data_IF_250716097621
#
_entry.id   IF_250716097621
#
_cell.length_a   1.000
_cell.length_b   1.000
_cell.length_c   1.000
_cell.angle_alpha   90.00
_cell.angle_beta   90.00
_cell.angle_gamma   90.00
#
_symmetry.space_group_name_H-M   'P 1'
#
loop_
_entity.id
_entity.type
_entity.pdbx_description
1 polymer ?
#
# COMPACT_ATOMS: atom_id res chain seq x y z
N UNK A 1 -5.00 1.67 -27.37
CA UNK A 1 -5.91 1.39 -26.97
C UNK A 1 -7.24 1.68 -25.91
N UNK A 2 -7.46 2.73 -24.95
CA UNK A 2 -8.01 2.39 -23.91
C UNK A 2 -9.48 1.35 -23.78
N UNK A 3 -9.30 0.46 -23.14
CA UNK A 3 -10.41 -0.57 -22.76
C UNK A 3 -10.95 -0.06 -22.13
N UNK A 4 -12.20 0.58 -22.30
CA UNK A 4 -13.17 0.59 -20.87
C UNK A 4 -13.71 0.02 -20.46
N UNK A 5 -13.09 -0.16 -18.92
CA UNK A 5 -13.58 -1.58 -17.80
C UNK A 5 -15.59 -1.15 -17.68
N UNK A 6 -15.80 -2.48 -17.68
CA UNK A 6 -17.08 -2.19 -17.41
C UNK A 6 -17.59 -1.97 -16.12
N UNK A 7 -19.01 -1.26 -15.70
CA UNK A 7 -19.09 -0.84 -14.59
C UNK A 7 -19.28 -1.59 -13.51
N UNK A 8 -18.21 -1.72 -13.43
CA UNK A 8 -18.09 -2.55 -11.63
C UNK A 8 -18.34 -1.44 -10.19
N UNK A 9 -19.53 -2.14 -9.33
CA UNK A 9 -19.85 -1.17 -8.64
C UNK A 9 -19.20 -2.06 -6.88
N UNK A 10 -19.21 -1.24 -6.29
CA UNK A 10 -18.67 -1.49 -4.97
C UNK A 10 -19.24 -0.35 -3.78
N UNK A 11 -19.21 -0.89 -2.57
CA UNK A 11 -19.63 0.06 -1.63
C UNK A 11 -18.63 1.14 -1.29
N UNK A 12 -17.03 0.58 -1.26
CA UNK A 12 -16.34 1.80 -1.36
C UNK A 12 -15.14 1.54 -1.95
N UNK A 13 -14.91 2.73 -2.50
CA UNK A 13 -13.59 2.94 -3.58
C UNK A 13 -12.60 3.07 -3.19
N UNK A 14 -11.41 2.60 -3.17
CA UNK A 14 -9.58 3.20 -2.88
C UNK A 14 -9.12 3.15 -3.95
N UNK A 15 -8.46 4.40 -4.34
CA UNK A 15 -7.94 5.00 -5.17
C UNK A 15 -6.27 4.96 -4.95
N UNK A 16 -5.58 3.57 -5.60
CA UNK A 16 -3.98 3.75 -5.02
C UNK A 16 -3.97 2.68 -3.70
N UNK A 17 -3.29 1.57 -4.19
CA UNK A 17 -2.68 0.14 -3.18
C UNK A 17 -0.99 0.56 -2.85
N UNK A 18 -0.76 1.79 -2.59
CA UNK A 18 0.15 1.83 -1.58
C UNK A 18 -0.37 1.42 -0.20
N UNK A 19 0.47 1.38 0.86
CA UNK A 19 0.54 1.03 2.09
C UNK A 19 -0.84 1.65 2.97
N UNK A 20 -1.35 2.98 2.82
CA UNK A 20 -2.87 3.64 3.17
C UNK A 20 -3.78 3.10 2.39
N UNK A 21 -3.89 2.74 1.50
CA UNK A 21 -4.95 2.16 0.61
C UNK A 21 -5.13 1.02 0.87
N UNK A 22 -3.66 0.11 0.80
CA UNK A 22 -3.92 -1.53 1.34
C UNK A 22 -4.51 -1.39 2.92
N UNK A 23 -3.94 -0.94 3.89
CA UNK A 23 -4.32 -1.05 5.09
C UNK A 23 -5.97 -0.91 5.37
N UNK A 24 -6.49 0.39 4.34
CA UNK A 24 -7.68 1.09 4.70
C UNK A 24 -8.60 -0.60 3.48
N UNK A 25 -8.52 -0.77 2.61
CA UNK A 25 -9.28 -1.95 1.70
C UNK A 25 -8.86 -3.21 3.23
N UNK A 26 -7.38 -3.66 3.61
CA UNK A 26 -7.90 -4.18 4.52
C UNK A 26 -8.95 -4.53 5.78
N UNK A 27 -8.69 -3.26 6.53
CA UNK A 27 -9.65 -3.09 7.23
C UNK A 27 -11.58 -2.97 7.51
N UNK A 28 -11.68 -2.53 6.02
CA UNK A 28 -12.97 -2.14 5.43
C UNK A 28 -13.33 -3.81 4.81
N UNK A 29 -12.59 -4.74 3.83
CA UNK A 29 -12.91 -6.11 3.65
C UNK A 29 -12.97 -6.74 5.01
N UNK A 30 -12.37 -6.88 5.80
CA UNK A 30 -12.47 -7.45 7.03
C UNK A 30 -13.58 -7.38 8.34
N UNK A 31 -14.04 -6.13 7.98
CA UNK A 31 -15.60 -5.46 8.54
C UNK A 31 -16.94 -5.86 7.51
N UNK A 32 -16.46 -6.84 6.89
CA UNK A 32 -17.07 -7.37 5.34
C UNK A 32 -18.02 -6.26 4.37
N UNK A 33 -17.41 -5.12 3.94
CA UNK A 33 -17.33 -4.37 2.97
C UNK A 33 -17.00 -4.40 1.68
N UNK A 34 -17.95 -4.43 0.60
CA UNK A 34 -17.11 -4.23 -0.50
C UNK A 34 -15.93 -3.44 -1.02
N UNK A 35 -15.39 -3.90 -0.97
CA UNK A 35 -14.11 -2.90 -1.35
C UNK A 35 -13.33 -3.34 -2.65
N UNK A 36 -13.68 -2.30 -3.69
CA UNK A 36 -12.67 -2.16 -4.70
C UNK A 36 -11.01 -1.08 -4.90
N UNK A 37 -10.44 -1.90 -5.13
CA UNK A 37 -8.98 -1.03 -4.93
C UNK A 37 -8.60 -0.48 -6.45
N UNK A 38 -8.28 -0.10 -7.06
CA UNK A 38 -8.30 0.26 -8.24
C UNK A 38 -6.22 1.46 -7.73
N UNK A 39 -5.04 0.79 -8.88
CA UNK A 39 -3.85 0.70 -8.59
C UNK A 39 -3.38 1.36 -9.92
N UNK A 40 -2.51 2.11 -10.87
CA UNK A 40 -2.15 2.15 -11.50
C UNK A 40 -1.31 1.80 -12.25
N UNK A 41 -0.78 0.96 -11.55
CA UNK A 41 0.80 0.15 -11.23
C UNK A 41 0.13 -1.71 -11.01
N UNK A 42 1.07 -2.30 -12.10
CA UNK A 42 1.31 -3.15 -11.61
C UNK A 42 2.65 -3.97 -10.51
N UNK A 43 2.27 -5.16 -9.67
CA UNK A 43 2.53 -5.32 -8.47
C UNK A 43 3.97 -6.22 -8.89
N UNK A 44 5.14 -6.54 -8.74
CA UNK A 44 5.60 -5.69 -7.63
C UNK A 44 6.11 -4.47 -8.55
N UNK A 45 5.79 -2.78 -7.80
CA UNK A 45 5.99 -1.62 -8.18
C UNK A 45 7.22 -1.36 -7.22
N UNK A 46 7.89 -0.09 -7.95
CA UNK A 46 8.78 0.43 -7.64
C UNK A 46 8.12 1.68 -6.53
N UNK A 47 9.09 2.54 -5.58
CA UNK A 47 7.81 3.87 -5.10
C UNK A 47 9.76 4.32 -4.28
N UNK A 48 9.91 5.39 -4.73
CA UNK A 48 10.99 6.05 -4.15
C UNK A 48 10.34 6.35 -2.46
N UNK A 49 11.42 5.65 -1.67
CA UNK A 49 11.35 5.94 -0.23
C UNK A 49 12.37 5.61 0.48
N UNK A 50 12.57 5.73 1.76
CA UNK A 50 13.76 5.56 2.78
C UNK A 50 13.81 4.08 3.07
N UNK A 51 12.26 3.11 3.09
CA UNK A 51 12.01 1.87 3.52
C UNK A 51 11.96 1.56 4.92
N UNK A 52 12.33 2.70 5.44
CA UNK A 52 12.05 2.84 6.93
C UNK A 52 10.67 2.68 7.57
N UNK A 53 10.30 1.74 8.35
CA UNK A 53 9.03 1.76 9.43
C UNK A 53 8.98 2.17 10.63
N UNK A 54 8.12 2.78 11.19
CA UNK A 54 8.13 3.31 12.64
C UNK A 54 7.74 2.17 13.01
N UNK A 55 7.39 2.14 14.67
CA UNK A 55 6.88 1.27 15.43
C UNK A 55 5.58 1.49 15.29
N UNK A 56 4.77 2.44 15.08
CA UNK A 56 3.35 2.54 14.94
C UNK A 56 2.84 2.09 13.36
N UNK A 57 3.79 1.53 12.91
CA UNK A 57 3.57 1.30 11.26
C UNK A 57 4.17 -0.09 11.36
N UNK A 58 4.73 -1.12 12.47
CA UNK A 58 4.70 -2.18 12.52
C UNK A 58 4.11 -2.79 13.68
N UNK A 59 2.82 -1.80 14.19
CA UNK A 59 2.00 -2.14 14.73
C UNK A 59 0.63 -2.72 13.79
N UNK A 60 0.62 -1.45 12.79
CA UNK A 60 -0.23 -1.89 12.09
C UNK A 60 -0.01 -2.98 10.86
N UNK A 61 0.97 -3.73 10.27
CA UNK A 61 1.40 -4.80 10.06
C UNK A 61 1.25 -5.92 11.01
N UNK A 62 1.83 -6.20 12.20
CA UNK A 62 0.94 -7.22 12.86
C UNK A 62 -0.26 -6.96 12.68
N UNK A 63 -1.04 -6.18 13.11
CA UNK A 63 -2.70 -6.16 13.08
C UNK A 63 -3.35 -6.75 11.60
N UNK A 64 -2.69 -6.44 10.93
CA UNK A 64 -3.10 -7.07 9.74
C UNK A 64 -3.03 -8.53 9.39
N UNK A 65 -2.56 -8.97 10.64
CA UNK A 65 -1.47 -10.44 10.29
C UNK A 65 -0.71 -10.70 9.45
N UNK A 66 0.25 -9.75 9.23
CA UNK A 66 1.83 -10.04 9.00
C UNK A 66 2.66 -10.28 9.61
N UNK A 67 3.86 -11.43 9.54
CA UNK A 67 5.06 -11.52 10.60
C UNK A 67 6.14 -11.16 9.91
N UNK A 68 6.43 -9.69 10.18
CA UNK A 68 8.13 -9.22 9.59
C UNK A 68 9.47 -10.18 10.02
N UNK A 69 9.04 -11.18 10.71
CA UNK A 69 10.40 -12.12 10.61
C UNK A 69 9.91 -13.31 9.66
N UNK A 70 8.67 -14.00 9.72
CA UNK A 70 8.64 -14.68 8.40
C UNK A 70 9.08 -14.33 7.03
N UNK A 71 8.97 -12.49 7.03
CA UNK A 71 9.22 -11.80 5.29
C UNK A 71 10.28 -11.62 5.14
N UNK A 72 11.26 -12.08 6.30
CA UNK A 72 12.72 -11.03 6.67
C UNK A 72 13.22 -10.51 6.64
N UNK A 73 12.10 -9.25 6.97
CA UNK A 73 12.54 -7.93 7.27
C UNK A 73 13.09 -7.66 8.38
N UNK A 74 14.03 -6.74 8.28
CA UNK A 74 15.01 -6.42 9.12
C UNK A 74 14.57 -5.53 10.08
N UNK A 75 14.77 -6.12 11.50
CA UNK A 75 14.44 -5.29 12.49
C UNK A 75 15.63 -3.87 12.77
N UNK A 76 15.22 -2.71 13.15
CA UNK A 76 15.73 -1.76 13.73
C UNK A 76 15.23 -0.98 15.24
N UNK A 77 15.96 -1.04 15.95
CA UNK A 77 16.10 -0.39 16.88
C UNK A 77 16.23 1.53 17.56
N UNK A 78 16.42 2.10 16.42
CA UNK A 78 15.85 3.70 16.25
C UNK A 78 16.51 4.11 15.39
N UNK A 79 17.16 4.94 15.64
CA UNK A 79 17.56 6.01 14.11
C UNK A 79 18.73 6.65 15.16
N UNK A 80 19.55 6.67 13.68
CA UNK A 80 21.29 7.67 13.73
C UNK A 80 20.84 9.18 12.70
N UNK A 81 20.99 10.57 13.25
CA UNK A 81 21.32 11.62 12.43
C UNK A 81 22.46 11.97 12.68
N UNK A 82 22.88 12.12 11.44
CA UNK A 82 24.29 12.13 11.16
C UNK A 82 24.40 13.45 10.32
N UNK A 83 25.07 14.85 10.79
CA UNK A 83 25.34 16.33 10.05
C UNK A 83 26.64 16.73 11.60
N UNK A 84 26.93 17.81 10.52
CA UNK A 84 27.75 18.63 11.45
C UNK A 84 29.21 18.35 12.05
N UNK A 85 29.96 17.02 11.56
CA UNK A 85 30.33 15.83 12.14
C UNK A 85 30.04 15.35 14.00
N UNK A 86 29.56 15.73 13.65
CA UNK A 86 27.87 14.82 15.48
C UNK A 86 27.47 13.51 14.65
N UNK A 87 26.93 12.68 15.61
CA UNK A 87 26.04 11.85 15.15
C UNK A 87 25.45 11.57 16.92
N UNK A 88 23.86 11.42 16.44
CA UNK A 88 23.01 11.54 17.45
C UNK A 88 22.62 9.93 17.06
N UNK A 89 22.22 9.07 18.08
CA UNK A 89 21.38 8.08 17.97
C UNK A 89 20.22 8.09 19.46
N UNK A 90 19.47 7.75 18.38
CA UNK A 90 17.93 8.07 19.19
C UNK A 90 17.30 6.83 18.89
N UNK A 91 16.95 5.69 20.56
CA UNK A 91 16.33 4.56 20.33
C UNK A 91 14.79 4.67 20.27
N UNK A 92 13.76 3.94 19.92
CA UNK A 92 12.38 3.91 20.23
C UNK A 92 12.10 4.03 21.31
N UNK A 93 11.31 5.06 21.75
CA UNK A 93 10.87 5.36 22.64
C UNK A 93 9.81 3.86 23.13
N UNK A 94 10.25 3.30 24.53
CA UNK A 94 9.39 1.92 24.91
C UNK A 94 7.93 2.49 25.51
N UNK A 95 6.96 2.66 24.37
CA UNK A 95 5.66 2.51 25.03
C UNK A 95 4.58 1.33 24.81
N UNK A 96 4.07 0.83 25.75
CA UNK A 96 3.11 -0.29 26.21
C UNK A 96 2.24 -0.93 25.09
N UNK A 97 1.64 0.36 24.59
CA UNK A 97 0.74 0.47 23.19
C UNK A 97 1.59 0.49 21.73
N UNK A 98 3.06 0.15 21.65
CA UNK A 98 4.20 0.05 20.17
C UNK A 98 4.71 -0.76 20.57
N UNK A 99 5.07 -1.39 19.24
CA UNK A 99 6.61 -2.46 19.49
C UNK A 99 7.56 -1.57 19.98
N UNK A 100 8.54 -1.97 20.77
CA UNK A 100 9.96 -1.11 21.01
C UNK A 100 10.95 -1.37 19.62
N UNK A 101 10.77 -1.21 18.44
CA UNK A 101 11.28 -1.27 17.46
C UNK A 101 10.43 -0.77 16.13
N UNK A 102 11.04 -0.55 15.46
CA UNK A 102 10.84 -0.66 13.73
C UNK A 102 11.44 -1.59 12.63
N UNK A 103 11.03 -1.33 11.75
CA UNK A 103 11.47 -1.87 10.39
C UNK A 103 12.41 -1.69 8.98
N UNK A 104 12.99 -2.45 8.38
CA UNK A 104 13.50 -1.85 7.12
C UNK A 104 13.26 -2.87 6.33
N UNK A 105 12.28 -2.67 5.32
CA UNK A 105 12.27 -3.59 4.20
C UNK A 105 11.82 -2.38 2.88
N UNK A 106 11.95 -3.61 1.72
CA UNK A 106 12.23 -2.60 0.24
C UNK A 106 10.81 -2.13 -0.11
N UNK A 107 10.17 -0.71 -0.47
CA UNK A 107 8.40 -0.78 -1.01
C UNK A 107 8.47 -1.48 -2.04
N UNK A 108 8.91 -2.51 -2.99
CA UNK A 108 8.29 -3.43 -3.79
C UNK A 108 7.88 -4.43 -2.96
N UNK A 109 8.45 -5.18 -1.89
CA UNK A 109 7.65 -6.51 -0.76
C UNK A 109 6.80 -5.35 -0.01
N UNK A 110 7.15 -4.96 0.89
CA UNK A 110 5.93 -4.31 1.25
C UNK A 110 4.20 -3.49 0.85
N UNK A 111 4.61 -2.77 -0.45
CA UNK A 111 3.31 -2.54 -0.80
C UNK A 111 2.97 -4.37 -1.56
N UNK A 112 3.57 -5.00 -2.14
CA UNK A 112 2.59 -6.09 -2.83
C UNK A 112 2.12 -7.01 -1.40
N UNK A 113 2.95 -7.12 -0.48
CA UNK A 113 2.67 -8.42 0.62
C UNK A 113 1.06 -7.46 1.32
N UNK A 114 0.79 -6.16 1.85
CA UNK A 114 -0.11 -5.46 2.38
C UNK A 114 -1.23 -5.53 1.72
N UNK A 115 -1.19 -5.45 0.21
CA UNK A 115 -1.99 -5.78 -0.80
C UNK A 115 -2.89 -6.76 -1.00
N UNK A 116 -1.44 -7.52 -0.92
CA UNK A 116 -2.37 -8.89 -1.23
C UNK A 116 -2.80 -9.38 0.74
N UNK A 117 -2.72 -8.68 1.68
CA UNK A 117 -3.36 -9.43 2.67
C UNK A 117 -4.69 -8.65 2.72
N UNK A 118 -4.70 -7.67 2.05
CA UNK A 118 -6.37 -6.87 1.79
C UNK A 118 -7.27 -8.01 0.90
N UNK A 119 -6.42 -8.29 -0.29
CA UNK A 119 -7.15 -9.42 -1.12
C UNK A 119 -7.64 -10.34 -0.61
N UNK A 120 -6.47 -11.45 0.31
CA UNK A 120 -7.05 -12.25 0.96
C UNK A 120 -8.07 -12.31 2.47
N UNK A 121 -8.25 -10.92 2.72
CA UNK A 121 -9.32 -10.69 3.18
C UNK A 121 -10.59 -9.86 2.67
N UNK A 122 -10.68 -10.32 1.52
CA UNK A 122 -12.13 -9.82 0.35
C UNK A 122 -12.13 -8.71 -0.65
N UNK A 123 -11.07 -7.84 -0.15
CA UNK A 123 -10.60 -6.80 -1.24
C UNK A 123 -10.58 -6.95 -2.45
N UNK A 124 -11.32 -6.44 -3.49
CA UNK A 124 -10.75 -6.38 -4.95
C UNK A 124 -9.90 -5.75 -5.73
N UNK A 125 -8.93 -5.97 -6.19
CA UNK A 125 -8.06 -5.42 -6.62
C UNK A 125 -8.05 -4.89 -8.03
N UNK A 126 -7.92 -3.85 -8.70
CA UNK A 126 -7.41 -3.94 -10.32
C UNK A 126 -6.40 -2.90 -10.53
N UNK A 127 -5.19 -3.85 -11.28
CA UNK A 127 -3.87 -3.07 -11.48
C UNK A 127 -3.78 -2.35 -12.46
N UNK A 128 -3.25 -1.43 -13.08
CA UNK A 128 -2.47 -0.74 -14.25
C UNK A 128 -3.76 -0.40 -14.69
N UNK A 129 -4.62 0.50 -13.66
CA UNK A 129 -6.05 1.07 -13.62
C UNK A 129 -5.52 2.70 -12.98
N UNK A 130 -5.60 3.60 -13.86
CA UNK A 130 -5.32 5.02 -13.29
C UNK A 130 -6.58 5.78 -13.42
N UNK A 131 -6.96 6.13 -12.41
CA UNK A 131 -8.15 7.09 -12.09
C UNK A 131 -7.97 8.25 -12.85
N UNK A 132 -8.51 9.17 -13.30
CA UNK A 132 -8.52 10.22 -13.78
C UNK A 132 -9.31 11.45 -13.18
N UNK A 133 -10.53 11.08 -12.96
CA UNK A 133 -11.39 12.07 -12.74
C UNK A 133 -12.74 12.23 -11.49
N UNK A 134 -12.84 12.46 -10.80
CA UNK A 134 -14.47 11.78 -10.11
C UNK A 134 -16.01 12.20 -10.92
N UNK A 135 -16.53 10.99 -10.53
CA UNK A 135 -17.88 11.30 -11.09
C UNK A 135 -18.99 11.87 -9.96
N UNK A 136 -20.14 12.53 -9.96
CA UNK A 136 -20.27 13.08 -9.15
C UNK A 136 -21.96 12.55 -9.82
N UNK A 137 -22.97 12.80 -9.34
CA UNK A 137 -24.60 12.68 -8.85
C UNK A 137 -25.13 13.99 -9.16
N UNK A 138 -26.40 13.77 -9.59
CA UNK A 138 -27.08 15.43 -9.70
C UNK A 138 -26.93 16.52 -8.12
N UNK A 139 -26.84 16.01 -7.32
CA UNK A 139 -26.86 16.72 -6.11
C UNK A 139 -25.25 16.84 -5.82
N UNK A 140 -24.42 16.37 -6.56
CA UNK A 140 -22.70 17.13 -6.31
C UNK A 140 -21.95 16.02 -5.39
N UNK A 141 -22.50 14.97 -5.18
CA UNK A 141 -21.68 14.04 -4.31
C UNK A 141 -21.05 13.14 -5.31
N UNK A 142 -19.92 12.39 -4.99
CA UNK A 142 -19.31 11.25 -5.72
C UNK A 142 -19.65 10.12 -5.52
N UNK A 143 -19.99 9.41 -7.01
CA UNK A 143 -20.91 8.27 -7.28
C UNK A 143 -19.58 7.86 -7.70
N UNK A 144 -18.88 7.92 -8.04
CA UNK A 144 -17.91 6.68 -8.89
C UNK A 144 -16.31 7.80 -9.12
N UNK A 145 -15.76 7.08 -10.12
CA UNK A 145 -14.78 7.21 -10.56
C UNK A 145 -14.44 7.41 -12.51
N UNK A 146 -14.19 7.85 -13.11
CA UNK A 146 -13.08 7.31 -14.35
C UNK A 146 -12.31 7.03 -14.44
N UNK A 147 -11.39 5.82 -14.85
CA UNK A 147 -10.19 5.50 -15.21
C UNK A 147 -9.76 4.98 -16.39
N UNK A 148 -8.35 5.18 -16.72
CA UNK A 148 -7.74 4.37 -17.58
C UNK A 148 -6.99 3.37 -17.56
N UNK A 149 -7.68 2.08 -18.19
CA UNK A 149 -6.84 0.98 -18.14
C UNK A 149 -5.58 1.10 -19.22
N UNK A 150 -4.52 0.62 -18.42
CA UNK A 150 -3.18 0.46 -19.15
C UNK A 150 -2.84 -1.06 -19.74
N UNK A 151 -2.45 -1.36 -20.84
CA UNK A 151 -2.35 -2.60 -21.07
C UNK A 151 -0.37 -2.72 -20.02
N UNK A 152 -0.43 -4.39 -19.86
CA UNK A 152 1.21 -3.92 -19.31
C UNK A 152 1.80 -3.78 -20.39
N UNK A 153 2.62 -3.22 -19.93
CA UNK A 153 3.91 -3.16 -20.69
C UNK A 153 4.78 -4.14 -21.15
N UNK A 154 4.65 -4.80 -22.15
CA UNK A 154 5.53 -5.96 -22.22
C UNK A 154 7.16 -5.76 -22.61
N UNK A 155 8.11 -6.16 -21.10
CA UNK A 155 9.04 -5.64 -21.53
C UNK A 155 10.34 -6.66 -22.13
N UNK A 156 10.05 -6.08 -23.55
CA UNK A 156 11.17 -6.70 -24.29
C UNK A 156 12.32 -6.55 -24.01
N UNK A 157 13.05 -7.63 -23.34
CA UNK A 157 14.33 -8.27 -23.28
C UNK A 157 15.07 -7.50 -24.62
N UNK A 158 16.09 -6.36 -23.88
CA UNK A 158 17.50 -5.72 -24.87
C UNK A 158 18.11 -6.92 -24.35
N UNK A 159 18.34 -8.06 -25.16
CA UNK A 159 19.13 -9.28 -25.23
C UNK A 159 20.47 -7.84 -26.44
N UNK A 160 21.24 -7.56 -25.45
CA UNK A 160 23.03 -7.10 -25.77
C UNK A 160 24.01 -8.30 -25.77
#
# INVERSE_FOLDING_TARGET
MATKIAKDQCQVLVVGAGPAGAATAYHLAKAGIDVLVLEKSAFPRDKICGDGLTPGAVKEILAMGINPVEEGWQVNRGLSVIGGGHRITLPWPEKSSLPSYGLTCKRTELDQRLIQQAVACGARLIENTAVQDLVTDADGYACGVSAIVREPQTRQKKES
#
